data_IF_297052932119
#
_entry.id   IF_297052932119
#
_cell.length_a   1.000
_cell.length_b   1.000
_cell.length_c   1.000
_cell.angle_alpha   90.00
_cell.angle_beta   90.00
_cell.angle_gamma   90.00
#
_symmetry.space_group_name_H-M   'P 1'
#
loop_
_entity.id
_entity.type
_entity.pdbx_description
1 polymer ?
#
# COMPACT_ATOMS: atom_id res chain seq x y z
N UNK A 1 -11.72 7.28 -1.57
CA UNK A 1 -10.28 7.64 -2.00
C UNK A 1 -10.19 8.13 -3.45
N UNK A 2 -10.68 7.88 -4.27
CA UNK A 2 -10.85 7.97 -5.64
C UNK A 2 -11.18 9.46 -5.76
N UNK A 3 -12.32 9.52 -5.05
CA UNK A 3 -12.56 11.36 -4.48
C UNK A 3 -11.60 12.06 -4.55
N UNK A 4 -10.56 11.91 -3.12
CA UNK A 4 -9.84 12.58 -3.21
C UNK A 4 -8.41 12.73 -3.88
N UNK A 5 -8.39 12.10 -5.26
CA UNK A 5 -7.52 11.71 -6.20
C UNK A 5 -6.23 10.63 -5.90
N UNK A 6 -6.75 9.98 -5.25
CA UNK A 6 -6.17 8.83 -5.35
C UNK A 6 -6.26 7.46 -6.78
N UNK A 7 -5.21 7.36 -7.21
CA UNK A 7 -5.67 6.05 -8.29
C UNK A 7 -6.44 5.04 -7.97
N UNK A 8 -7.61 4.63 -8.94
CA UNK A 8 -8.72 3.41 -8.95
C UNK A 8 -7.98 2.14 -8.25
N UNK A 9 -6.80 2.07 -8.14
CA UNK A 9 -5.39 0.63 -8.52
C UNK A 9 -5.45 1.08 -6.48
N UNK A 10 -4.76 1.99 -6.42
CA UNK A 10 -4.48 2.50 -4.98
C UNK A 10 -5.30 2.71 -3.71
N UNK A 11 -6.55 3.27 -4.29
CA UNK A 11 -7.88 3.23 -3.48
C UNK A 11 -8.75 1.40 -3.04
N UNK A 12 -8.61 0.79 -4.27
CA UNK A 12 -9.02 -0.69 -4.39
C UNK A 12 -7.91 -1.49 -3.14
N UNK A 13 -7.00 -1.50 -3.71
CA UNK A 13 -6.08 -1.99 -2.27
C UNK A 13 -6.04 -1.80 -0.67
N UNK A 14 -6.56 -0.56 -0.57
CA UNK A 14 -6.54 0.16 0.82
C UNK A 14 -7.96 -0.14 1.25
N UNK A 15 -8.80 -0.43 0.16
CA UNK A 15 -9.95 -0.89 0.62
C UNK A 15 -10.16 -2.33 1.21
N UNK A 16 -9.68 -3.19 0.10
CA UNK A 16 -9.50 -4.55 0.70
C UNK A 16 -8.46 -4.95 2.02
N UNK A 17 -7.26 -3.78 2.42
CA UNK A 17 -7.03 -4.23 3.51
C UNK A 17 -7.86 -3.53 4.79
N UNK A 18 -8.78 -2.31 4.34
CA UNK A 18 -9.17 -2.03 6.03
C UNK A 18 -10.45 -2.92 6.62
N UNK A 19 -11.01 -3.35 5.23
CA UNK A 19 -12.50 -4.49 5.08
C UNK A 19 -11.56 -5.57 5.65
N UNK A 20 -10.57 -6.21 5.36
CA UNK A 20 -10.34 -7.09 5.95
C UNK A 20 -9.94 -6.97 7.45
N UNK A 21 -9.01 -5.59 7.46
CA UNK A 21 -8.87 -5.64 8.98
C UNK A 21 -10.39 -5.67 10.01
N UNK A 22 -11.12 -4.91 9.45
CA UNK A 22 -12.52 -4.51 10.52
C UNK A 22 -13.09 -5.99 10.33
N UNK A 23 -13.34 -7.22 9.12
CA UNK A 23 -13.77 -8.32 9.46
C UNK A 23 -13.05 -9.41 10.53
N UNK A 24 -12.13 -9.21 10.97
CA UNK A 24 -11.17 -10.19 11.10
C UNK A 24 -10.77 -9.04 13.11
N UNK A 25 -11.41 -8.46 13.46
CA UNK A 25 -12.05 -7.56 14.68
C UNK A 25 -10.70 -6.23 15.14
N UNK A 26 -9.81 -6.06 14.06
CA UNK A 26 -8.75 -4.95 14.04
C UNK A 26 -9.54 -3.58 13.98
N UNK A 27 -10.32 -3.66 14.40
CA UNK A 27 -11.45 -2.07 14.42
C UNK A 27 -10.14 -1.01 14.27
N UNK A 28 -9.06 -0.83 15.12
CA UNK A 28 -8.44 0.53 15.07
C UNK A 28 -7.51 0.48 14.25
N UNK A 29 -7.54 -0.65 13.12
CA UNK A 29 -6.56 -0.66 12.20
C UNK A 29 -7.70 -0.52 10.52
N UNK A 30 -8.65 -0.90 10.90
CA UNK A 30 -9.93 -1.00 10.07
C UNK A 30 -9.92 0.08 9.50
N UNK A 31 -11.39 0.84 9.24
CA UNK A 31 -12.20 1.23 8.51
C UNK A 31 -12.05 2.73 9.61
N UNK A 32 -12.12 2.99 10.63
CA UNK A 32 -11.78 4.06 11.56
C UNK A 32 -10.43 4.60 10.99
N UNK A 33 -9.48 4.12 10.78
CA UNK A 33 -8.63 4.90 9.48
C UNK A 33 -8.79 5.32 8.31
N UNK A 34 -9.75 5.66 7.69
CA UNK A 34 -10.40 6.04 6.51
C UNK A 34 -10.87 7.09 6.70
N UNK A 35 -10.49 8.20 7.81
CA UNK A 35 -10.87 9.56 8.03
C UNK A 35 -9.02 10.04 7.79
N UNK A 36 -8.26 9.77 8.36
CA UNK A 36 -7.00 10.03 8.47
C UNK A 36 -6.54 9.46 7.33
N UNK A 37 -6.42 8.87 6.09
CA UNK A 37 -6.21 8.03 4.77
C UNK A 37 -6.39 9.53 3.76
N UNK A 38 -7.65 9.88 3.96
CA UNK A 38 -8.05 11.00 3.58
C UNK A 38 -7.47 12.66 3.59
N UNK A 39 -7.40 12.99 4.80
CA UNK A 39 -7.24 14.00 5.36
C UNK A 39 -5.00 13.67 4.64
N UNK A 40 -4.45 12.49 4.85
CA UNK A 40 -2.88 12.73 4.58
C UNK A 40 -2.89 12.57 3.20
N UNK A 41 -3.91 12.07 2.16
CA UNK A 41 -3.59 12.57 0.56
C UNK A 41 -4.09 13.44 0.74
N UNK A 42 -5.15 14.27 0.79
CA UNK A 42 -5.05 15.75 0.98
C UNK A 42 -4.47 16.94 1.59
N UNK A 43 -3.49 16.49 2.00
CA UNK A 43 -2.83 17.29 2.83
C UNK A 43 -1.31 17.38 2.09
N UNK A 44 -1.14 16.25 1.13
CA UNK A 44 0.16 15.65 0.24
C UNK A 44 1.24 15.20 1.40
N UNK A 45 0.85 14.55 2.56
CA UNK A 45 1.47 13.66 3.28
C UNK A 45 1.32 12.01 3.01
N UNK A 46 0.86 12.09 2.55
CA UNK A 46 0.78 10.77 1.18
C UNK A 46 0.71 11.22 -0.04
N UNK A 47 1.30 10.24 -0.91
CA UNK A 47 1.04 10.72 -2.40
C UNK A 47 -0.25 9.76 -2.63
N UNK A 48 -1.06 10.69 -3.83
CA UNK A 48 -2.08 10.17 -4.84
C UNK A 48 -2.07 9.06 -5.50
N UNK A 49 -0.70 9.39 -6.25
CA UNK A 49 -0.17 8.10 -7.36
C UNK A 49 0.97 7.79 -7.26
N UNK A 50 1.17 7.27 -8.30
CA UNK A 50 2.64 6.76 -8.31
C UNK A 50 3.09 4.72 -7.90
N UNK A 51 4.46 4.48 -8.01
CA UNK A 51 4.63 3.43 -7.90
C UNK A 51 6.02 3.16 -6.92
N UNK A 52 6.16 2.54 -6.09
CA UNK A 52 7.15 2.09 -5.26
C UNK A 52 8.45 1.70 -6.62
N UNK A 53 9.60 1.91 -5.88
CA UNK A 53 10.37 1.64 -6.74
C UNK A 53 11.82 0.88 -5.83
N UNK A 54 12.06 -0.05 -6.59
CA UNK A 54 13.58 -0.56 -6.17
C UNK A 54 14.83 0.00 -6.15
N UNK A 55 15.39 0.39 -5.13
CA UNK A 55 16.87 0.87 -5.05
C UNK A 55 18.04 0.07 -5.14
N UNK A 56 17.82 -1.61 -4.53
CA UNK A 56 18.58 -2.81 -4.47
C UNK A 56 17.99 -4.21 -4.38
N UNK A 57 18.33 -4.77 -4.74
CA UNK A 57 18.02 -6.37 -4.70
C UNK A 57 19.16 -7.28 -4.71
N UNK A 58 19.23 -8.31 -3.86
CA UNK A 58 19.84 -9.38 -3.34
C UNK A 58 18.90 -11.11 -3.61
N UNK A 59 19.56 -12.08 -3.54
CA UNK A 59 18.48 -13.43 -3.76
C UNK A 59 17.60 -13.61 -2.86
N UNK A 60 17.22 -13.00 -1.63
CA UNK A 60 16.27 -13.26 -0.52
C UNK A 60 15.59 -11.32 0.04
N UNK A 61 16.61 -10.20 -0.49
CA UNK A 61 16.20 -9.19 0.11
C UNK A 61 15.65 -7.83 -1.45
N UNK A 62 15.01 -7.38 -1.02
CA UNK A 62 14.90 -6.19 -1.52
C UNK A 62 15.05 -4.90 -0.83
N UNK A 63 15.35 -3.42 -1.11
CA UNK A 63 15.48 -2.29 -0.74
C UNK A 63 14.49 -1.43 -1.39
N UNK A 64 13.79 -0.79 -1.10
CA UNK A 64 12.34 -0.49 -1.99
C UNK A 64 12.00 0.89 -1.29
N UNK A 65 11.91 1.77 -2.36
CA UNK A 65 11.63 3.52 -2.00
C UNK A 65 9.90 3.15 -2.22
N UNK A 66 9.22 3.35 -1.05
CA UNK A 66 7.93 3.32 -0.80
C UNK A 66 7.22 4.89 -2.01
N UNK A 67 8.26 5.53 -2.26
CA UNK A 67 7.35 6.77 -2.66
C UNK A 67 6.60 7.81 -1.86
N UNK A 68 6.23 7.36 -0.76
CA UNK A 68 5.58 8.36 0.27
C UNK A 68 4.14 7.54 -0.25
N UNK A 69 3.76 6.73 -0.85
CA UNK A 69 2.43 6.32 -0.83
C UNK A 69 1.49 5.54 -0.18
N UNK A 70 0.47 5.21 -0.05
CA UNK A 70 -0.55 4.68 0.43
C UNK A 70 0.15 3.08 1.46
N UNK A 71 0.09 3.04 2.51
CA UNK A 71 1.07 1.28 3.15
C UNK A 71 0.54 0.57 2.55
N UNK A 72 -0.51 -0.02 2.39
CA UNK A 72 -1.12 -1.25 1.03
C UNK A 72 -0.55 -1.33 0.00
N UNK A 73 -0.34 0.16 -0.55
CA UNK A 73 -0.29 -0.10 -2.03
C UNK A 73 1.07 -0.59 -2.17
N UNK A 74 2.30 -0.44 -1.27
CA UNK A 74 3.64 -0.56 -0.99
C UNK A 74 3.56 -2.00 -0.70
N UNK A 75 2.62 -2.74 -0.09
CA UNK A 75 2.86 -4.02 0.19
C UNK A 75 2.61 -5.22 -1.26
N UNK A 76 1.85 -4.98 -1.23
CA UNK A 76 0.95 -6.15 -3.07
C UNK A 76 2.31 -6.02 -3.78
N UNK A 77 3.38 -5.53 -4.22
CA UNK A 77 4.27 -5.89 -4.86
C UNK A 77 5.36 -6.36 -4.09
N UNK A 78 5.72 -5.89 -2.85
CA UNK A 78 6.50 -6.75 -1.62
C UNK A 78 6.51 -8.02 -1.93
N UNK A 79 5.20 -8.73 -1.89
CA UNK A 79 4.98 -10.00 -1.75
C UNK A 79 5.51 -10.47 -3.26
N UNK A 80 4.58 -9.81 -3.87
CA UNK A 80 5.32 -10.61 -5.67
C UNK A 80 6.66 -10.38 -6.41
N UNK A 81 7.18 -9.85 -5.66
CA UNK A 81 8.53 -9.85 -6.11
C UNK A 81 9.62 -10.71 -5.23
N UNK A 82 9.18 -11.34 -4.09
CA UNK A 82 10.16 -11.85 -3.07
C UNK A 82 9.68 -13.22 -3.45
N UNK A 83 8.18 -13.34 -3.82
CA UNK A 83 7.90 -14.93 -4.78
C UNK A 83 8.37 -15.16 -5.71
N UNK A 84 8.19 -13.82 -6.85
CA UNK A 84 8.96 -14.83 -8.22
C UNK A 84 10.53 -14.68 -7.60
N UNK A 85 11.52 -14.03 -7.00
CA UNK A 85 12.40 -14.49 -6.73
C UNK A 85 13.09 -15.27 -6.20
N UNK A 86 11.83 -16.21 -5.46
CA UNK A 86 11.89 -17.79 -4.49
C UNK A 86 11.61 -18.40 -5.73
N UNK A 87 10.98 -18.44 -6.70
CA UNK A 87 10.27 -19.45 -8.05
C UNK A 87 10.92 -19.44 -9.02
N UNK A 88 12.47 -18.51 -8.92
CA UNK A 88 13.45 -18.85 -10.69
C UNK A 88 14.88 -19.44 -10.07
N UNK A 89 14.66 -19.94 -9.20
CA UNK A 89 15.55 -21.02 -8.72
C UNK A 89 15.29 -22.61 -8.50
#
# INVERSE_FOLDING_TARGET
MVKVGTSKNHAEQLADVLVAADVRGHYSHGLNRLNMYVRDVQTGICMKDGMPKILKEHAASAWIDGNNLLGPVQLKKRKKQVLDGLLLK
#
